data_IF_892408029803
#
_entry.id   IF_892408029803
#
_cell.length_a   1.000
_cell.length_b   1.000
_cell.length_c   1.000
_cell.angle_alpha   90.00
_cell.angle_beta   90.00
_cell.angle_gamma   90.00
#
_symmetry.space_group_name_H-M   'P 1'
#
loop_
_entity.id
_entity.type
_entity.pdbx_description
1 polymer ?
#
# COMPACT_ATOMS: atom_id res chain seq x y z
N UNK A 1 -14.06 7.75 -3.86
CA UNK A 1 -12.94 7.35 -3.47
C UNK A 1 -12.23 8.32 -3.36
N UNK A 2 -10.69 8.85 -2.19
CA UNK A 2 -10.07 9.95 -2.22
C UNK A 2 -9.54 10.03 -4.11
N UNK A 3 -9.22 11.27 -4.40
CA UNK A 3 -8.12 11.44 -5.28
C UNK A 3 -6.72 11.34 -4.71
N UNK A 4 -6.64 12.25 -3.78
CA UNK A 4 -5.16 12.31 -2.79
C UNK A 4 -5.08 11.23 -2.11
N UNK A 5 -4.49 9.95 -2.22
CA UNK A 5 -3.95 8.87 -1.20
C UNK A 5 -5.02 8.10 -0.35
N UNK A 6 -5.69 7.79 -1.49
CA UNK A 6 -7.02 7.22 -0.66
C UNK A 6 -6.75 5.86 0.21
N UNK A 7 -7.91 5.61 1.43
CA UNK A 7 -8.07 4.90 2.20
C UNK A 7 -7.56 2.94 1.83
N UNK A 8 -7.28 2.42 1.92
CA UNK A 8 -7.07 0.72 1.79
C UNK A 8 -8.57 0.10 2.47
N UNK A 9 -9.45 0.37 3.30
CA UNK A 9 -10.17 0.19 3.49
C UNK A 9 -11.93 0.62 3.31
N UNK A 10 -11.53 2.05 3.14
CA UNK A 10 -12.88 2.79 2.99
C UNK A 10 -12.79 3.76 2.07
N UNK A 11 -11.71 3.71 1.03
CA UNK A 11 -11.14 4.67 -0.31
C UNK A 11 -11.93 6.40 0.46
N UNK A 12 -11.71 6.42 1.59
CA UNK A 12 -11.64 8.05 2.09
C UNK A 12 -10.05 8.42 1.94
N UNK A 13 -9.95 10.00 2.80
CA UNK A 13 -8.53 11.11 2.18
C UNK A 13 -7.80 10.31 3.37
N UNK A 14 -6.48 9.93 3.10
CA UNK A 14 -5.31 9.90 4.17
C UNK A 14 -4.65 10.82 4.47
N UNK A 15 -4.84 11.93 4.20
CA UNK A 15 -4.18 13.27 4.36
C UNK A 15 -5.16 14.20 5.01
N UNK A 16 -4.33 15.45 5.66
CA UNK A 16 -5.60 16.29 6.44
C UNK A 16 -6.24 15.94 7.61
N UNK A 17 -5.62 15.00 8.18
CA UNK A 17 -6.33 14.40 9.43
C UNK A 17 -6.95 13.50 8.71
N UNK A 18 -7.37 13.15 7.72
CA UNK A 18 -8.29 11.49 7.15
C UNK A 18 -7.59 10.38 7.93
N UNK A 19 -7.57 9.19 7.19
CA UNK A 19 -7.30 7.93 7.75
C UNK A 19 -6.10 7.35 7.57
N UNK A 20 -5.49 7.19 8.89
CA UNK A 20 -4.06 6.84 9.41
C UNK A 20 -3.82 5.57 9.03
N UNK A 21 -2.64 5.22 7.99
CA UNK A 21 -1.93 3.69 7.94
C UNK A 21 -0.79 3.28 8.99
N UNK A 22 -0.74 2.39 9.78
CA UNK A 22 0.26 1.62 10.04
C UNK A 22 0.73 0.15 10.35
N UNK A 23 1.18 -0.23 11.39
CA UNK A 23 1.86 -1.71 11.17
C UNK A 23 2.25 -1.46 12.22
N UNK A 24 1.28 -2.53 13.47
CA UNK A 24 1.54 -2.87 14.57
C UNK A 24 1.51 -4.56 15.12
N UNK A 25 2.75 -5.15 15.46
CA UNK A 25 2.47 -6.59 15.36
C UNK A 25 2.31 -6.98 14.19
N UNK A 26 3.14 -6.50 13.18
CA UNK A 26 2.68 -7.22 11.85
C UNK A 26 1.45 -7.11 11.61
N UNK A 27 0.29 -6.48 11.92
CA UNK A 27 -0.69 -6.35 11.61
C UNK A 27 -1.33 -4.69 10.73
N UNK A 28 -2.39 -4.44 10.30
CA UNK A 28 -3.05 -3.42 9.98
C UNK A 28 -3.30 -2.49 11.53
N UNK A 29 -2.64 -1.59 11.46
CA UNK A 29 -3.24 -0.55 12.68
C UNK A 29 -4.09 0.85 11.55
N UNK A 30 -5.13 1.26 11.92
CA UNK A 30 -5.53 2.27 11.13
C UNK A 30 -6.72 2.55 11.92
N UNK A 31 -7.14 3.89 12.26
CA UNK A 31 -8.51 4.54 12.70
C UNK A 31 -9.36 4.79 11.77
N UNK A 32 -9.69 3.90 10.73
CA UNK A 32 -10.71 3.94 9.64
C UNK A 32 -11.91 3.37 10.45
N UNK A 33 -13.05 3.51 10.68
CA UNK A 33 -13.95 2.92 11.06
C UNK A 33 -14.60 2.02 9.97
N UNK A 34 -14.01 1.21 8.82
CA UNK A 34 -14.17 0.23 8.19
C UNK A 34 -12.52 -0.48 8.26
N UNK A 35 -12.05 -0.25 9.21
CA UNK A 35 -10.97 -1.10 9.76
C UNK A 35 -11.21 -2.96 10.27
N UNK A 36 -10.72 -3.96 9.35
CA UNK A 36 -10.34 -5.24 9.81
C UNK A 36 -8.93 -5.49 9.85
N UNK A 37 -8.95 -6.50 11.16
CA UNK A 37 -7.84 -6.91 11.53
C UNK A 37 -7.27 -7.70 10.45
N UNK A 38 -5.95 -7.94 10.35
CA UNK A 38 -5.67 -8.88 9.33
C UNK A 38 -4.02 -8.99 9.23
N UNK A 39 -3.15 -9.91 8.88
CA UNK A 39 -1.56 -9.87 9.46
C UNK A 39 -1.03 -9.20 7.56
N UNK A 40 -0.13 -8.55 7.81
CA UNK A 40 0.03 -7.75 6.80
C UNK A 40 0.90 -9.12 5.67
N UNK A 41 2.16 -9.75 6.22
CA UNK A 41 2.95 -10.42 5.75
C UNK A 41 2.20 -11.52 5.11
N UNK A 42 0.41 -12.15 5.68
CA UNK A 42 -0.01 -12.91 4.71
C UNK A 42 -1.13 -12.42 3.60
N UNK A 43 -1.63 -11.21 3.71
CA UNK A 43 -2.33 -10.13 3.10
C UNK A 43 -1.31 -10.03 1.80
N UNK A 44 0.03 -9.78 1.87
CA UNK A 44 1.16 -9.29 1.13
C UNK A 44 1.69 -10.46 0.30
N UNK A 45 1.09 -11.73 0.26
CA UNK A 45 1.26 -12.92 -0.53
C UNK A 45 0.06 -12.70 -1.41
N UNK A 46 0.61 -12.55 -2.74
CA UNK A 46 -0.34 -12.75 -4.10
C UNK A 46 -0.87 -14.25 -4.13
N UNK A 47 -1.95 -14.47 -4.12
CA UNK A 47 -2.79 -15.98 -4.28
C UNK A 47 -3.65 -15.79 -5.20
N UNK A 48 -3.96 -16.43 -6.62
CA UNK A 48 -5.02 -16.10 -7.19
C UNK A 48 -6.38 -16.31 -7.21
N UNK A 49 -6.57 -17.52 -5.99
CA UNK A 49 -7.77 -17.64 -4.97
C UNK A 49 -8.25 -16.56 -4.57
N UNK A 50 -7.11 -15.71 -3.89
CA UNK A 50 -7.55 -14.66 -2.82
C UNK A 50 -6.31 -13.56 -3.31
N UNK A 51 -6.73 -12.68 -4.59
CA UNK A 51 -5.58 -11.29 -4.93
C UNK A 51 -5.94 -10.42 -3.75
N UNK A 52 -5.39 -9.75 -3.16
CA UNK A 52 -5.00 -8.76 -2.43
C UNK A 52 -3.72 -7.43 -2.73
N UNK A 53 -4.54 -6.54 -3.16
CA UNK A 53 -3.16 -5.36 -3.16
C UNK A 53 -3.43 -4.26 -2.26
N UNK A 54 -4.42 -4.74 -1.47
CA UNK A 54 -4.75 -3.47 -0.24
C UNK A 54 -3.93 -3.79 0.88
N UNK A 55 -2.61 -3.59 1.12
CA UNK A 55 -1.37 -4.20 2.17
C UNK A 55 -1.16 -2.48 2.26
N UNK A 56 -0.70 -2.36 3.21
CA UNK A 56 -0.04 -1.53 4.33
C UNK A 56 1.71 -1.82 3.60
N UNK A 57 2.14 -0.96 2.91
CA UNK A 57 4.06 -0.91 2.64
C UNK A 57 4.60 0.09 3.57
N UNK A 58 5.61 -0.38 4.54
CA UNK A 58 6.49 1.16 5.21
C UNK A 58 7.91 1.06 3.90
N UNK A 59 7.91 2.00 3.69
CA UNK A 59 8.92 2.84 3.08
C UNK A 59 10.15 2.60 3.90
N UNK A 60 11.04 1.89 2.94
CA UNK A 60 12.18 1.85 3.63
C UNK A 60 13.56 3.22 3.08
N UNK A 61 12.99 3.91 2.75
CA UNK A 61 13.91 5.50 2.06
C UNK A 61 14.04 5.93 4.00
N UNK A 62 14.66 7.08 3.63
CA UNK A 62 14.56 7.87 4.83
C UNK A 62 13.30 9.19 5.43
N UNK A 63 11.96 8.32 5.08
CA UNK A 63 10.80 9.07 5.54
C UNK A 63 10.08 7.96 6.33
N UNK A 64 10.23 6.37 6.31
CA UNK A 64 9.64 5.54 7.30
C UNK A 64 8.06 5.71 7.42
N UNK A 65 7.87 6.52 6.19
CA UNK A 65 5.87 6.17 6.09
C UNK A 65 5.43 4.97 5.61
N UNK A 66 4.50 4.99 6.49
CA UNK A 66 3.58 3.45 6.03
C UNK A 66 2.47 4.06 5.04
N UNK A 67 2.46 3.48 3.72
CA UNK A 67 1.26 3.81 2.34
C UNK A 67 0.97 2.89 1.63
N UNK A 68 -0.38 2.67 1.15
CA UNK A 68 -1.21 1.34 0.28
C UNK A 68 -0.34 0.98 -0.28
N UNK A 69 -0.09 -0.22 -1.18
CA UNK A 69 0.75 -0.60 -1.76
C UNK A 69 0.35 0.29 -3.58
N UNK A 70 -0.88 0.46 -3.98
CA UNK A 70 -1.56 1.29 -4.78
C UNK A 70 -1.08 2.52 -5.22
N UNK A 71 -1.09 3.06 -3.56
CA UNK A 71 -0.40 4.34 -3.39
C UNK A 71 0.90 4.76 -3.31
N UNK A 72 1.63 3.79 -3.10
CA UNK A 72 3.22 3.67 -2.99
C UNK A 72 4.09 4.05 -4.22
N UNK A 73 3.55 3.96 -5.18
CA UNK A 73 4.36 4.35 -6.61
C UNK A 73 4.37 5.93 -6.49
N UNK A 74 3.19 6.39 -6.43
CA UNK A 74 3.29 8.07 -6.22
C UNK A 74 3.78 8.77 -5.52
N UNK A 75 3.93 7.88 -3.91
CA UNK A 75 4.86 8.18 -2.63
C UNK A 75 5.74 8.72 -3.34
N UNK A 76 6.52 7.30 -4.08
CA UNK A 76 8.22 7.85 -4.36
C UNK A 76 8.26 8.69 -5.34
N UNK A 77 7.10 8.79 -6.39
CA UNK A 77 7.12 9.89 -7.52
C UNK A 77 7.05 11.25 -6.54
N UNK A 78 6.58 11.61 -5.70
CA UNK A 78 6.29 12.69 -4.90
C UNK A 78 7.01 13.18 -3.69
N UNK A 79 7.80 11.80 -3.48
CA UNK A 79 8.91 12.05 -1.98
C UNK A 79 10.41 11.97 -2.26
N UNK A 80 10.31 11.39 -3.63
CA UNK A 80 11.85 10.94 -3.43
C UNK A 80 11.96 10.40 -4.82
N UNK A 81 12.08 11.39 -5.85
CA UNK A 81 12.20 11.50 -7.05
C UNK A 81 13.80 10.64 -7.58
N UNK A 82 14.45 9.94 -6.60
CA UNK A 82 15.94 9.34 -6.91
C UNK A 82 15.40 7.99 -6.66
N UNK A 83 14.20 7.71 -6.22
CA UNK A 83 14.19 6.25 -5.78
C UNK A 83 14.61 4.92 -6.42
N UNK A 84 14.71 5.02 -7.90
CA UNK A 84 14.94 4.09 -8.77
C UNK A 84 16.17 3.48 -8.56
N UNK A 85 16.87 4.41 -8.52
CA UNK A 85 18.63 4.15 -8.24
C UNK A 85 18.71 3.83 -6.75
N UNK A 86 18.09 3.89 -5.54
CA UNK A 86 18.27 2.97 -4.19
C UNK A 86 18.24 2.60 -3.72
N UNK A 87 16.56 1.60 -4.93
CA UNK A 87 15.52 0.68 -4.02
C UNK A 87 16.09 -0.16 -4.92
N UNK A 88 15.70 -1.98 -4.50
CA UNK A 88 16.44 -3.07 -4.90
C UNK A 88 15.13 -3.68 -5.91
N UNK A 89 15.71 -3.86 -7.12
CA UNK A 89 14.34 -4.55 -8.31
C UNK A 89 13.65 -5.44 -7.39
N UNK A 90 13.53 -6.28 -5.72
CA UNK A 90 13.01 -7.14 -5.51
C UNK A 90 12.12 -6.23 -4.38
N UNK A 91 12.32 -4.98 -4.06
CA UNK A 91 11.38 -4.20 -3.37
C UNK A 91 10.46 -3.71 -4.65
N UNK A 92 11.05 -3.25 -5.68
CA UNK A 92 9.87 -2.53 -6.60
C UNK A 92 9.48 -3.59 -6.98
N UNK A 93 9.55 -4.72 -7.28
CA UNK A 93 8.42 -5.60 -7.67
C UNK A 93 7.37 -5.84 -6.24
N UNK A 94 7.73 -5.68 -5.65
CA UNK A 94 7.17 -6.33 -4.35
C UNK A 94 6.23 -4.66 -4.01
N UNK A 95 6.30 -3.58 -4.70
CA UNK A 95 5.88 -2.21 -4.37
C UNK A 95 4.80 -2.11 -5.89
N UNK A 96 5.10 -2.80 -6.87
CA UNK A 96 4.36 -2.81 -8.52
C UNK A 96 2.81 -3.25 -8.42
N UNK A 97 1.77 -3.24 -8.62
CA UNK A 97 1.04 -4.42 -9.21
C UNK A 97 0.90 -4.51 -10.22
N UNK A 98 1.30 -6.14 -10.28
CA UNK A 98 1.50 -6.95 -11.65
C UNK A 98 0.26 -6.91 -12.37
N UNK A 99 0.34 -7.21 -13.64
CA UNK A 99 -1.03 -7.73 -14.66
C UNK A 99 -1.68 -8.63 -14.39
N UNK A 100 -1.07 -9.67 -13.50
CA UNK A 100 -1.84 -10.82 -12.48
C UNK A 100 -2.37 -10.46 -11.48
N UNK A 101 -2.19 -9.54 -11.09
CA UNK A 101 -3.19 -8.84 -9.95
C UNK A 101 -3.83 -8.18 -10.55
N UNK A 102 -4.03 -7.22 -11.31
CA UNK A 102 -4.84 -6.41 -12.11
C UNK A 102 -6.04 -7.34 -12.29
N UNK A 103 -5.54 -8.32 -12.97
CA UNK A 103 -6.68 -8.97 -13.78
C UNK A 103 -7.64 -10.27 -12.34
N UNK A 104 -6.68 -10.60 -11.77
CA UNK A 104 -7.54 -11.15 -10.73
C UNK A 104 -8.19 -10.25 -9.73
N UNK A 105 -8.23 -8.81 -9.74
CA UNK A 105 -9.58 -7.91 -9.25
C UNK A 105 -9.87 -7.07 -9.94
N UNK A 106 -10.13 -7.24 -11.74
CA UNK A 106 -10.69 -6.94 -12.93
C UNK A 106 -10.95 -5.74 -13.33
N UNK A 107 -9.56 -5.37 -12.57
CA UNK A 107 -8.79 -3.92 -12.70
C UNK A 107 -8.79 -4.06 -14.69
N UNK A 108 -9.76 -3.23 -15.63
CA UNK A 108 -9.31 -3.28 -16.79
C UNK A 108 -7.97 -2.90 -17.35
#
# INVERSE_FOLDING_TARGET
>A
VSKEYPCGTCGGPTINGGCTTGIKNGKLDSNCPLTYAFMVSVAGQFRDTRPCTNIPIKCTLDCGQIHWKYNFQRHLQDRHPQWRQILSQDFISTIQISAAEQEALGIP
#
